data_IF_077411154691
#
_entry.id   IF_077411154691
#
_cell.length_a   1.000
_cell.length_b   1.000
_cell.length_c   1.000
_cell.angle_alpha   90.00
_cell.angle_beta   90.00
_cell.angle_gamma   90.00
#
_symmetry.space_group_name_H-M   'P 1'
#
loop_
_entity.id
_entity.type
_entity.pdbx_description
1 polymer ?
#
# COMPACT_ATOMS: atom_id res chain seq x y z
N UNK A 1 62.54 -10.14 22.79
CA UNK A 1 61.48 -10.47 22.30
C UNK A 1 60.47 -10.43 22.64
N UNK A 2 59.27 -9.50 21.95
CA UNK A 2 57.70 -9.22 22.59
C UNK A 2 56.73 -10.45 21.94
N UNK A 3 56.35 -10.84 22.75
CA UNK A 3 55.09 -11.78 22.56
C UNK A 3 53.63 -10.86 22.09
N UNK A 4 52.98 -10.92 21.10
CA UNK A 4 52.17 -10.15 20.63
C UNK A 4 50.75 -10.74 20.80
N UNK A 5 49.95 -10.43 21.99
CA UNK A 5 49.06 -11.33 22.64
C UNK A 5 47.76 -10.68 20.97
N UNK A 6 47.17 -11.96 20.98
CA UNK A 6 45.94 -11.20 19.74
C UNK A 6 45.06 -10.84 20.12
N UNK A 7 44.13 -10.10 19.63
CA UNK A 7 43.50 -8.86 19.67
C UNK A 7 42.10 -9.65 19.84
N UNK A 8 41.74 -10.03 20.78
CA UNK A 8 40.07 -10.89 21.17
C UNK A 8 39.31 -9.89 20.69
N UNK A 9 38.42 -9.38 20.03
CA UNK A 9 37.35 -8.75 19.77
C UNK A 9 36.59 -8.41 20.90
N UNK A 10 35.75 -7.83 21.03
CA UNK A 10 35.00 -7.60 22.48
C UNK A 10 33.28 -8.18 22.57
N UNK A 11 33.36 -9.19 23.24
CA UNK A 11 32.07 -10.48 22.78
C UNK A 11 31.43 -9.43 23.09
N UNK A 12 30.18 -9.29 21.87
CA UNK A 12 28.73 -9.05 21.45
C UNK A 12 28.05 -8.26 22.57
N UNK A 13 28.19 -6.19 22.18
CA UNK A 13 28.00 -5.67 23.05
C UNK A 13 26.15 -5.28 22.41
N UNK A 14 25.10 -6.19 23.04
CA UNK A 14 24.52 -5.61 23.64
C UNK A 14 23.00 -5.36 22.35
N UNK A 15 21.82 -6.36 22.62
CA UNK A 15 20.76 -6.34 21.51
C UNK A 15 19.90 -4.28 21.10
N UNK A 16 20.61 -4.87 19.68
CA UNK A 16 19.65 -3.76 18.68
C UNK A 16 18.45 -4.20 18.54
N UNK A 17 17.68 -4.19 19.59
CA UNK A 17 16.46 -4.14 19.10
C UNK A 17 16.11 -3.91 17.79
N UNK A 18 15.93 -4.71 17.06
CA UNK A 18 15.55 -4.14 15.72
C UNK A 18 14.63 -4.18 15.81
N UNK A 19 14.02 -3.19 15.91
CA UNK A 19 12.76 -2.54 15.57
C UNK A 19 11.79 -3.38 14.85
N UNK A 20 11.35 -4.30 14.90
CA UNK A 20 10.40 -5.36 13.91
C UNK A 20 9.34 -3.92 13.70
N UNK A 21 8.94 -3.13 12.72
CA UNK A 21 8.14 -2.27 12.68
C UNK A 21 6.30 -2.59 13.25
N UNK A 22 5.77 -2.39 14.10
CA UNK A 22 4.78 -2.78 14.79
C UNK A 22 3.63 -3.23 13.35
N UNK A 23 3.27 -4.32 13.63
CA UNK A 23 2.31 -4.97 12.97
C UNK A 23 1.02 -5.30 13.77
N UNK A 24 0.79 -4.08 14.13
CA UNK A 24 -0.68 -3.90 14.61
C UNK A 24 -1.46 -2.92 14.31
N UNK A 25 -1.55 -2.73 12.55
CA UNK A 25 -1.93 -1.55 12.17
C UNK A 25 -3.41 -2.68 11.76
N UNK A 26 -4.62 -1.74 11.50
CA UNK A 26 -5.25 -2.64 11.68
C UNK A 26 -5.77 -2.05 10.35
N UNK A 27 -5.98 -2.76 9.04
CA UNK A 27 -6.14 -3.16 7.72
C UNK A 27 -7.80 -2.85 7.48
N UNK A 28 -7.87 -2.24 6.42
CA UNK A 28 -9.63 -1.47 6.52
C UNK A 28 -9.84 -1.83 5.18
N UNK A 29 -10.37 -2.21 4.02
CA UNK A 29 -10.86 -2.40 2.86
C UNK A 29 -11.75 -1.05 2.66
N UNK A 30 -11.56 -0.44 1.30
CA UNK A 30 -12.73 0.36 1.16
C UNK A 30 -12.99 0.68 -0.58
N UNK A 31 -12.91 1.39 -1.34
CA UNK A 31 -14.00 1.57 -2.67
C UNK A 31 -13.37 3.00 -2.64
N UNK A 32 -12.18 2.96 -3.39
CA UNK A 32 -11.76 4.65 -4.20
C UNK A 32 -12.93 5.80 -4.65
N UNK A 33 -13.19 6.36 -4.33
CA UNK A 33 -14.35 7.26 -4.27
C UNK A 33 -13.66 8.17 -5.67
N UNK A 34 -12.71 8.74 -5.29
CA UNK A 34 -11.93 9.88 -6.62
C UNK A 34 -10.40 9.69 -6.02
N UNK A 35 -9.85 10.07 -7.51
CA UNK A 35 -8.25 9.62 -7.67
C UNK A 35 -7.94 10.85 -8.43
N UNK A 36 -6.48 11.22 -8.64
CA UNK A 36 -6.44 12.67 -9.26
C UNK A 36 -4.55 11.96 -9.33
N UNK A 37 -4.51 11.55 -10.40
CA UNK A 37 -3.12 10.64 -10.74
C UNK A 37 -1.87 11.60 -10.91
N UNK A 38 -2.43 13.02 -12.03
CA UNK A 38 -1.70 13.81 -12.35
C UNK A 38 -0.86 15.05 -11.12
N UNK A 39 -1.92 15.18 -9.46
CA UNK A 39 -1.70 15.34 -8.72
C UNK A 39 -1.47 14.55 -7.32
N UNK A 40 -1.75 13.10 -7.50
CA UNK A 40 -1.27 12.03 -6.88
C UNK A 40 -2.02 12.20 -5.56
N UNK A 41 -3.01 12.78 -5.27
CA UNK A 41 -3.59 12.76 -4.34
C UNK A 41 -5.13 11.50 -4.12
N UNK A 42 -5.97 11.52 -3.62
CA UNK A 42 -7.32 11.12 -3.68
C UNK A 42 -8.31 11.02 -2.72
N UNK A 43 -9.40 9.96 -2.43
CA UNK A 43 -10.13 10.13 -1.17
C UNK A 43 -10.71 8.53 -1.30
N UNK A 44 -10.68 7.63 -0.55
CA UNK A 44 -11.02 6.24 -0.61
C UNK A 44 -11.99 6.36 0.84
N UNK A 45 -13.67 5.87 -0.17
CA UNK A 45 -14.90 5.75 0.85
C UNK A 45 -15.18 4.49 1.49
N UNK A 46 -14.72 4.13 3.23
CA UNK A 46 -14.79 3.48 3.83
C UNK A 46 -16.15 3.15 4.45
N UNK A 47 -16.99 1.65 4.07
CA UNK A 47 -18.21 1.59 4.84
C UNK A 47 -18.60 2.00 6.10
N UNK A 48 -17.65 2.06 7.00
CA UNK A 48 -17.72 2.27 8.58
C UNK A 48 -17.73 3.80 8.86
N UNK A 49 -17.19 5.06 7.75
CA UNK A 49 -17.33 6.28 8.37
C UNK A 49 -16.54 7.39 7.50
N UNK A 50 -15.74 8.66 7.47
CA UNK A 50 -16.21 9.48 6.55
C UNK A 50 -14.68 8.94 5.34
N UNK A 51 -14.89 9.58 4.87
CA UNK A 51 -13.75 10.01 3.69
C UNK A 51 -12.51 10.11 4.05
N UNK A 52 -11.61 9.10 3.77
CA UNK A 52 -9.96 9.42 4.18
C UNK A 52 -9.01 9.58 2.75
N UNK A 53 -8.42 10.41 3.02
CA UNK A 53 -7.29 10.89 2.24
C UNK A 53 -6.28 10.43 2.38
N UNK A 54 -5.82 9.85 0.52
CA UNK A 54 -4.48 9.05 0.29
C UNK A 54 -3.86 10.01 -0.85
N UNK A 55 -2.76 9.72 -0.21
CA UNK A 55 -1.54 10.25 -1.10
C UNK A 55 -0.57 9.24 -1.84
N UNK A 56 -0.19 9.43 -3.27
CA UNK A 56 0.61 8.57 -3.70
C UNK A 56 1.94 7.67 -3.39
N UNK A 57 2.52 9.00 -2.43
CA UNK A 57 3.89 8.50 -1.36
C UNK A 57 3.21 7.83 -0.73
N UNK A 58 1.98 7.20 -0.30
CA UNK A 58 1.42 6.32 0.51
C UNK A 58 0.83 4.74 0.12
N UNK A 59 0.44 5.23 -1.49
CA UNK A 59 0.29 3.90 -2.44
C UNK A 59 1.41 3.05 -2.40
N UNK A 60 1.68 1.70 -2.48
CA UNK A 60 2.69 0.82 -2.62
C UNK A 60 2.66 0.45 -4.16
N UNK A 61 3.65 0.63 -4.40
CA UNK A 61 4.26 0.38 -5.50
C UNK A 61 3.36 -1.21 -6.09
N UNK A 62 2.64 -1.30 -6.50
CA UNK A 62 2.36 -2.54 -6.99
C UNK A 62 2.52 -2.57 -8.39
N UNK A 63 1.78 -3.84 -9.51
CA UNK A 63 1.56 -4.08 -10.53
C UNK A 63 0.62 -2.44 -11.26
N UNK A 64 -0.03 -1.75 -10.88
CA UNK A 64 -0.77 -1.11 -11.16
C UNK A 64 -0.11 0.37 -10.65
N UNK A 65 0.21 1.06 -11.33
CA UNK A 65 0.24 2.53 -11.54
C UNK A 65 -1.08 3.87 -11.43
N UNK A 66 -0.68 4.03 -9.69
CA UNK A 66 -1.67 4.61 -8.95
C UNK A 66 -3.01 3.94 -8.72
N UNK A 67 -4.15 4.88 -8.81
CA UNK A 67 -5.78 3.83 -7.98
C UNK A 67 -6.43 4.52 -9.28
N UNK A 68 -7.69 4.05 -9.02
CA UNK A 68 -8.99 4.62 -10.14
C UNK A 68 -10.33 4.41 -9.06
N UNK A 69 -11.16 5.11 -9.70
CA UNK A 69 -12.43 5.65 -9.24
C UNK A 69 -13.28 3.89 -9.05
N UNK A 70 -13.58 3.48 -8.14
CA UNK A 70 -14.46 2.29 -7.70
C UNK A 70 -13.08 1.30 -7.72
N UNK A 71 -12.19 1.33 -8.02
CA UNK A 71 -11.39 -0.07 -7.37
C UNK A 71 -11.56 -0.03 -5.69
N UNK A 72 -11.16 -1.25 -5.74
CA UNK A 72 -11.36 -1.64 -4.14
C UNK A 72 -9.65 -1.56 -3.72
N UNK A 73 -9.84 -1.06 -2.68
CA UNK A 73 -8.36 -0.99 -1.94
C UNK A 73 -8.17 -1.33 -0.58
N UNK A 74 -6.71 -2.43 -0.43
CA UNK A 74 -6.55 -2.24 1.09
C UNK A 74 -5.68 -1.14 1.88
N UNK A 75 -6.25 -0.75 2.59
CA UNK A 75 -4.78 0.05 3.34
C UNK A 75 -5.22 0.51 5.28
N UNK A 76 -4.20 1.03 5.32
CA UNK A 76 -4.10 0.62 6.68
C UNK A 76 -4.72 2.64 7.42
N UNK A 77 -5.50 2.71 8.04
CA UNK A 77 -5.78 3.77 8.86
C UNK A 77 -4.86 4.62 9.47
N UNK A 78 -4.15 5.60 9.45
CA UNK A 78 -3.22 6.41 9.83
C UNK A 78 -3.77 7.55 10.41
N UNK A 79 -2.92 8.39 11.31
CA UNK A 79 -3.05 9.59 11.93
C UNK A 79 -2.13 10.45 10.76
N UNK A 80 -2.95 11.42 10.06
CA UNK A 80 -2.07 11.94 8.92
C UNK A 80 -1.89 13.87 9.58
N UNK A 81 -1.58 14.96 8.90
CA UNK A 81 -1.67 16.00 9.15
C UNK A 81 -2.74 16.66 9.16
N UNK A 82 -3.80 16.43 8.48
CA UNK A 82 -5.19 16.99 7.39
C UNK A 82 -6.40 16.16 8.22
N UNK A 83 -6.12 15.07 9.26
CA UNK A 83 -6.54 14.21 9.74
C UNK A 83 -6.63 12.76 9.26
N UNK A 84 -7.15 11.52 9.27
CA UNK A 84 -7.12 10.29 9.07
C UNK A 84 -6.82 10.25 7.99
N UNK A 85 -5.65 9.29 7.51
CA UNK A 85 -4.87 9.16 6.16
C UNK A 85 -4.78 7.59 5.98
N UNK A 86 -5.23 7.42 4.45
CA UNK A 86 -4.74 5.86 4.28
C UNK A 86 -3.48 5.55 4.06
N UNK A 87 -2.48 4.68 4.96
CA UNK A 87 -1.54 4.19 4.58
C UNK A 87 -1.20 3.07 4.21
N UNK A 88 0.08 2.78 3.45
CA UNK A 88 0.28 1.39 3.02
C UNK A 88 -0.74 0.60 1.95
N UNK A 89 -1.53 1.64 0.96
CA UNK A 89 -2.47 1.27 0.26
C UNK A 89 -1.88 0.13 -1.27
N UNK A 90 -2.82 -1.00 -0.98
CA UNK A 90 -2.65 -2.01 -1.96
C UNK A 90 -4.04 -2.47 -2.97
N UNK A 91 -4.03 -2.49 -3.77
CA UNK A 91 -4.81 -2.32 -4.75
C UNK A 91 -5.60 -3.96 -4.88
N UNK A 92 -7.05 -4.05 -4.26
CA UNK A 92 -7.25 -5.69 -4.73
C UNK A 92 -8.21 -5.57 -5.23
N UNK A 93 -9.03 -5.02 -6.35
CA UNK A 93 -9.65 -5.35 -7.52
C UNK A 93 -9.92 -4.17 -8.33
N UNK A 94 -9.48 -4.31 -9.61
CA UNK A 94 -9.36 -2.84 -10.48
C UNK A 94 -10.39 -2.84 -11.44
N UNK A 95 -11.41 -1.80 -11.14
CA UNK A 95 -12.73 -1.71 -11.77
C UNK A 95 -12.34 -1.97 -13.58
N UNK A 96 -11.41 -1.48 -14.02
CA UNK A 96 -11.12 -1.63 -15.05
C UNK A 96 -11.14 -2.81 -16.02
N UNK A 97 -10.82 -3.88 -14.96
CA UNK A 97 -10.74 -5.47 -15.46
C UNK A 97 -12.27 -6.03 -16.18
N UNK A 98 -13.27 -4.90 -16.26
CA UNK A 98 -14.65 -5.59 -17.48
C UNK A 98 -14.34 -5.59 -18.72
N UNK A 99 -14.01 -5.09 -19.50
CA UNK A 99 -13.94 -4.50 -20.81
C UNK A 99 -13.13 -5.80 -22.29
N UNK A 100 -12.32 -6.93 -21.64
CA UNK A 100 -12.07 -7.62 -22.87
C UNK A 100 -12.12 -9.15 -22.72
N UNK A 101 -13.27 -9.29 -22.38
CA UNK A 101 -14.08 -10.49 -22.71
C UNK A 101 -15.02 -11.18 -24.05
N UNK A 102 -15.74 -9.70 -23.95
CA UNK A 102 -16.65 -10.30 -25.00
C UNK A 102 -16.31 -9.39 -26.25
N UNK A 103 -15.64 -10.08 -27.18
CA UNK A 103 -15.81 -9.58 -28.50
C UNK A 103 -14.77 -10.58 -29.47
N UNK A 104 -14.51 -11.91 -29.55
CA UNK A 104 -14.50 -12.87 -30.14
C UNK A 104 -15.34 -13.88 -30.09
N UNK A 105 -16.43 -14.12 -29.88
CA UNK A 105 -17.16 -15.21 -30.19
C UNK A 105 -18.70 -15.13 -30.95
N UNK A 106 -18.42 -14.33 -32.05
CA UNK A 106 -19.50 -13.91 -33.13
C UNK A 106 -19.29 -13.80 -34.39
N UNK A 107 -18.71 -14.62 -34.82
CA UNK A 107 -17.68 -14.22 -36.27
C UNK A 107 -17.90 -15.40 -37.25
N UNK A 108 -18.62 -16.61 -37.32
CA UNK A 108 -18.88 -17.68 -38.36
C UNK A 108 -20.25 -18.60 -37.58
N UNK A 109 -20.99 -17.88 -37.84
CA UNK A 109 -22.53 -19.07 -38.20
C UNK A 109 -23.20 -17.88 -38.97
N UNK A 110 -22.30 -17.90 -40.43
CA UNK A 110 -22.61 -18.03 -42.01
C UNK A 110 -21.72 -18.52 -42.80
#
# INVERSE_FOLDING_TARGET
>A
MFAGKPFTPPARTRGQKRNFPKANQKRETGVVKFYNDEKGFGFIKREGGKDLFVHINRVKKSKYQGLEKGDQVDFVVGKGYQGPEAQSVTVLNRVQNRKKVDREQNRKRF
#
